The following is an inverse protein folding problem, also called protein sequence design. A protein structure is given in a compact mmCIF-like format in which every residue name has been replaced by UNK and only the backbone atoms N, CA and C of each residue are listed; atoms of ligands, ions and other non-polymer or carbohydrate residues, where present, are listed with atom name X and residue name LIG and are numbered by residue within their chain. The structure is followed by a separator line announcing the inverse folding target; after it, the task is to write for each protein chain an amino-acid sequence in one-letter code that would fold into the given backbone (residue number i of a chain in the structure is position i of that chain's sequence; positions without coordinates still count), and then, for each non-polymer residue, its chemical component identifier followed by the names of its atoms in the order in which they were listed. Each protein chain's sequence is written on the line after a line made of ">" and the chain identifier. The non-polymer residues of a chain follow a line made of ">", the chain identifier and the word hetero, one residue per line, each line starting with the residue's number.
data_IF_685828963336
#
_entry.id   IF_685828963336
#
_cell.length_a   1.000
_cell.length_b   1.000
_cell.length_c   1.000
_cell.angle_alpha   90.00
_cell.angle_beta   90.00
_cell.angle_gamma   90.00
#
_symmetry.space_group_name_H-M   'P 1'
#
loop_
_entity.id
_entity.type
_entity.pdbx_description
1 polymer ?
#
# COMPACT_ATOMS: atom_id res chain seq x y z
N UNK A 1 -2.31 21.87 -23.42
CA UNK A 1 -2.14 22.40 -22.12
C UNK A 1 -2.94 23.38 -21.50
N UNK A 2 -4.39 23.27 -21.81
CA UNK A 2 -5.13 24.53 -21.86
C UNK A 2 -6.71 24.38 -21.75
N UNK A 3 -6.93 23.14 -21.54
CA UNK A 3 -8.50 22.81 -21.95
C UNK A 3 -9.22 22.40 -20.61
N UNK A 4 -8.53 23.09 -19.18
CA UNK A 4 -9.15 23.24 -17.92
C UNK A 4 -9.33 24.20 -16.97
N UNK A 5 -9.07 24.66 -17.22
CA UNK A 5 -9.22 25.93 -16.13
C UNK A 5 -10.15 27.10 -16.41
N UNK A 6 -11.19 27.42 -15.83
CA UNK A 6 -12.38 27.81 -15.37
C UNK A 6 -13.33 26.76 -15.99
N UNK A 7 -14.44 26.32 -15.36
CA UNK A 7 -15.40 26.96 -14.24
C UNK A 7 -15.24 26.13 -12.86
N UNK A 8 -14.36 27.23 -11.83
CA UNK A 8 -15.30 26.93 -10.92
C UNK A 8 -16.71 27.21 -10.14
N UNK A 9 -17.88 26.71 -9.66
CA UNK A 9 -19.15 27.28 -9.15
C UNK A 9 -19.88 26.14 -8.59
N UNK A 10 -20.20 26.22 -7.44
CA UNK A 10 -21.67 25.48 -7.41
C UNK A 10 -22.74 25.84 -8.27
N UNK A 11 -23.79 24.96 -8.33
CA UNK A 11 -25.05 24.97 -8.60
C UNK A 11 -25.17 24.42 -9.92
N UNK A 12 -26.64 24.09 -10.50
CA UNK A 12 -26.95 23.07 -11.42
C UNK A 12 -26.66 23.67 -12.92
N UNK A 13 -25.64 22.11 -13.66
CA UNK A 13 -24.68 23.01 -14.87
C UNK A 13 -25.66 23.15 -15.99
N UNK A 14 -27.19 22.94 -16.58
CA UNK A 14 -27.99 22.96 -17.29
C UNK A 14 -29.09 22.23 -16.72
N UNK A 15 -30.20 23.10 -16.87
CA UNK A 15 -32.05 22.64 -16.96
C UNK A 15 -32.14 22.63 -18.29
N UNK A 16 -32.99 21.29 -18.60
CA UNK A 16 -33.28 21.79 -20.37
C UNK A 16 -35.08 22.57 -20.50
N UNK A 17 -34.81 22.62 -21.71
CA UNK A 17 -36.12 23.74 -22.06
C UNK A 17 -37.18 22.56 -21.84
N UNK A 18 -38.40 23.74 -21.44
CA UNK A 18 -39.52 22.99 -21.86
C UNK A 18 -39.94 22.94 -22.95
N UNK A 19 -40.36 21.20 -23.30
CA UNK A 19 -40.38 20.79 -25.29
C UNK A 19 -42.31 20.93 -25.12
N UNK A 20 -42.42 21.64 -26.01
CA UNK A 20 -43.30 22.63 -26.76
C UNK A 20 -43.62 21.33 -28.45
N UNK A 21 -44.81 20.27 -28.58
CA UNK A 21 -44.89 19.34 -29.62
C UNK A 21 -45.69 20.20 -30.12
N UNK A 22 -45.55 20.79 -31.53
CA UNK A 22 -46.17 21.83 -32.46
C UNK A 22 -46.55 20.94 -33.90
N UNK A 23 -48.52 20.30 -33.66
CA UNK A 23 -48.94 19.54 -34.67
C UNK A 23 -49.46 19.96 -35.37
N UNK A 24 -48.83 19.69 -36.55
CA UNK A 24 -49.85 20.92 -38.04
C UNK A 24 -50.02 19.88 -38.74
N UNK A 25 -51.38 19.05 -38.17
CA UNK A 25 -51.85 17.74 -39.07
C UNK A 25 -53.61 17.47 -38.30
N UNK A 26 -54.54 17.70 -39.43
CA UNK A 26 -55.77 17.23 -38.43
C UNK A 26 -55.96 15.88 -37.59
N UNK A 27 -55.15 15.08 -37.80
CA UNK A 27 -55.06 13.28 -37.70
C UNK A 27 -55.41 13.42 -36.03
N UNK A 28 -56.86 13.94 -35.74
CA UNK A 28 -57.33 13.47 -34.23
C UNK A 28 -57.91 11.81 -34.89
N UNK A 29 -57.52 10.83 -35.19
CA UNK A 29 -58.05 9.46 -35.43
C UNK A 29 -58.33 8.95 -33.93
N UNK A 30 -59.70 9.23 -33.56
CA UNK A 30 -60.67 9.27 -32.17
C UNK A 30 -60.07 9.28 -30.74
N UNK A 31 -58.69 10.35 -31.14
CA UNK A 31 -58.18 10.80 -29.50
C UNK A 31 -58.61 12.12 -29.30
N UNK A 32 -59.14 11.98 -27.70
CA UNK A 32 -59.45 13.42 -27.31
C UNK A 32 -58.96 14.57 -27.40
N UNK A 33 -57.70 14.46 -27.01
CA UNK A 33 -56.27 15.40 -27.47
C UNK A 33 -55.08 15.19 -27.67
N UNK A 34 -54.87 16.02 -27.80
CA UNK A 34 -53.25 16.31 -28.70
C UNK A 34 -52.42 15.67 -27.90
N UNK A 35 -52.75 16.22 -26.86
CA UNK A 35 -51.75 15.51 -25.22
C UNK A 35 -51.29 14.58 -25.09
N UNK A 36 -52.91 13.72 -24.81
CA UNK A 36 -53.08 11.96 -24.76
C UNK A 36 -52.15 11.33 -26.64
N UNK A 37 -52.21 11.57 -27.93
CA UNK A 37 -51.86 11.69 -28.68
C UNK A 37 -49.83 11.42 -28.22
N UNK A 38 -49.46 12.40 -27.93
CA UNK A 38 -47.95 12.27 -27.65
C UNK A 38 -47.55 11.44 -26.07
N UNK A 39 -48.38 11.75 -24.87
CA UNK A 39 -48.13 10.57 -23.89
C UNK A 39 -48.14 9.10 -24.45
N UNK A 40 -49.16 8.71 -25.27
CA UNK A 40 -49.33 7.65 -25.99
C UNK A 40 -47.95 7.24 -26.69
N UNK A 41 -47.28 7.77 -27.53
CA UNK A 41 -46.32 7.66 -28.63
C UNK A 41 -45.35 7.61 -27.97
N UNK A 42 -45.28 8.23 -27.31
CA UNK A 42 -44.01 8.47 -26.02
C UNK A 42 -44.00 7.15 -24.73
N UNK A 43 -44.87 6.42 -24.55
CA UNK A 43 -44.80 4.84 -23.87
C UNK A 43 -43.94 3.67 -24.68
N UNK A 44 -42.93 3.23 -23.78
CA UNK A 44 -42.10 2.09 -24.00
C UNK A 44 -42.99 0.86 -24.80
N UNK A 45 -42.74 0.68 -25.64
CA UNK A 45 -43.28 -0.33 -26.64
C UNK A 45 -42.49 -1.79 -26.39
N UNK A 46 -43.00 -2.92 -25.35
CA UNK A 46 -42.79 -4.06 -25.61
C UNK A 46 -42.06 -4.80 -26.35
N UNK A 47 -40.69 -5.77 -26.19
CA UNK A 47 -40.16 -5.64 -26.76
C UNK A 47 -39.39 -7.28 -26.50
N UNK A 48 -40.58 -7.98 -26.53
CA UNK A 48 -40.51 -10.21 -25.65
C UNK A 48 -39.29 -11.20 -26.29
N UNK A 49 -39.05 -10.04 -28.02
CA UNK A 49 -38.11 -10.95 -28.49
C UNK A 49 -37.06 -10.61 -28.32
N UNK A 50 -36.25 -9.60 -27.96
CA UNK A 50 -35.60 -9.15 -28.55
C UNK A 50 -34.67 -7.75 -29.31
N UNK A 51 -35.54 -7.51 -30.13
CA UNK A 51 -35.42 -7.03 -31.41
C UNK A 51 -34.68 -5.70 -30.85
N UNK A 52 -33.41 -5.45 -31.44
CA UNK A 52 -32.58 -3.98 -31.41
C UNK A 52 -33.18 -3.11 -32.22
N UNK A 53 -34.21 -3.04 -32.69
CA UNK A 53 -34.66 -2.14 -33.69
C UNK A 53 -35.14 -1.50 -32.59
N UNK A 54 -36.83 -2.65 -32.11
CA UNK A 54 -37.52 -1.97 -30.91
C UNK A 54 -36.50 -1.83 -29.96
N UNK A 55 -35.55 -1.65 -29.46
CA UNK A 55 -34.91 -1.23 -28.47
C UNK A 55 -34.22 0.40 -28.70
N UNK A 56 -33.44 0.13 -29.80
CA UNK A 56 -33.37 2.09 -30.44
C UNK A 56 -34.43 2.58 -30.46
N UNK A 57 -35.66 1.94 -30.90
CA UNK A 57 -36.55 3.58 -30.78
C UNK A 57 -37.23 3.36 -29.64
N UNK A 58 -37.54 2.92 -28.39
CA UNK A 58 -37.40 2.90 -27.25
C UNK A 58 -36.63 4.07 -26.38
N UNK A 59 -35.29 3.61 -26.80
CA UNK A 59 -33.83 4.44 -26.29
C UNK A 59 -34.45 5.97 -26.72
N UNK A 60 -34.80 6.11 -27.82
CA UNK A 60 -35.15 7.51 -28.53
C UNK A 60 -36.76 7.63 -27.98
N UNK A 61 -37.62 7.24 -27.45
CA UNK A 61 -39.03 7.31 -26.12
C UNK A 61 -38.67 7.76 -25.12
N UNK A 62 -37.77 7.20 -24.50
CA UNK A 62 -36.76 6.90 -23.16
C UNK A 62 -36.42 8.59 -23.55
N UNK A 63 -35.49 8.78 -24.39
CA UNK A 63 -35.13 10.05 -24.34
C UNK A 63 -35.47 11.37 -24.27
N UNK A 64 -36.63 11.37 -25.12
CA UNK A 64 -37.69 12.23 -25.06
C UNK A 64 -38.54 12.43 -24.23
N UNK A 65 -39.09 11.36 -23.13
CA UNK A 65 -40.13 11.26 -21.95
C UNK A 65 -39.08 11.76 -21.05
N UNK A 66 -37.83 11.81 -20.48
CA UNK A 66 -37.15 12.25 -20.02
C UNK A 66 -37.42 13.72 -20.26
N UNK A 67 -37.04 14.56 -20.91
CA UNK A 67 -37.41 15.83 -21.26
C UNK A 67 -39.26 15.97 -21.38
N UNK A 68 -39.61 15.03 -21.09
CA UNK A 68 -40.97 14.96 -21.47
C UNK A 68 -42.04 15.23 -20.20
N UNK A 69 -41.12 15.08 -19.01
CA UNK A 69 -42.01 15.59 -17.58
C UNK A 69 -42.49 16.55 -17.72
N UNK A 70 -42.59 17.81 -18.66
CA UNK A 70 -43.07 19.13 -18.92
C UNK A 70 -42.79 19.31 -20.40
N UNK A 71 -43.40 18.08 -21.08
CA UNK A 71 -43.56 18.58 -22.36
C UNK A 71 -45.30 19.22 -22.36
N UNK A 72 -45.78 19.67 -23.61
CA UNK A 72 -47.02 20.34 -23.86
C UNK A 72 -47.42 20.34 -25.05
N UNK A 73 -48.25 19.72 -25.65
CA UNK A 73 -48.58 19.59 -27.40
C UNK A 73 -49.67 20.14 -27.40
N UNK A 74 -49.59 21.05 -28.89
CA UNK A 74 -50.44 21.98 -29.28
C UNK A 74 -50.75 21.71 -30.43
N UNK A 75 -52.35 21.56 -31.22
CA UNK A 75 -52.49 21.45 -32.92
C UNK A 75 -52.98 22.68 -33.15
N UNK A 76 -52.22 22.76 -34.35
CA UNK A 76 -52.37 24.26 -35.50
C UNK A 76 -52.70 23.76 -36.18
N UNK A 77 -54.09 23.88 -36.86
CA UNK A 77 -54.48 23.42 -38.28
C UNK A 77 -53.67 24.03 -39.16
N UNK A 78 -54.06 23.69 -40.70
CA UNK A 78 -53.44 24.24 -41.67
C UNK A 78 -54.28 25.78 -41.98
N UNK A 79 -52.66 26.59 -42.10
CA UNK A 79 -53.55 28.57 -42.39
C UNK A 79 -54.58 28.40 -43.56
N UNK A 80 -54.00 28.10 -44.39
CA UNK A 80 -54.59 28.18 -45.86
C UNK A 80 -54.29 27.15 -46.83
N UNK A 81 -55.55 26.86 -47.74
CA UNK A 81 -55.08 25.79 -49.04
C UNK A 81 -54.22 25.84 -50.05
N UNK A 82 -54.04 27.27 -49.86
CA UNK A 82 -52.34 27.58 -50.64
C UNK A 82 -50.92 27.85 -50.04
N UNK A 83 -50.60 26.77 -49.81
CA UNK A 83 -49.30 26.80 -49.01
C UNK A 83 -48.57 27.77 -49.68
N UNK A 84 -48.24 28.21 -51.10
CA UNK A 84 -47.01 29.05 -51.21
C UNK A 84 -47.02 30.55 -51.52
N UNK A 85 -48.24 31.09 -51.41
CA UNK A 85 -48.74 32.52 -50.51
C UNK A 85 -48.94 32.49 -49.28
N UNK A 86 -48.40 32.07 -48.13
CA UNK A 86 -48.61 32.14 -46.79
C UNK A 86 -47.80 33.27 -46.48
N UNK A 87 -47.10 33.82 -46.58
CA UNK A 87 -46.35 34.91 -46.10
C UNK A 87 -46.78 36.08 -46.57
N UNK A 88 -47.37 35.95 -48.22
CA UNK A 88 -48.15 37.60 -48.22
C UNK A 88 -49.74 37.60 -48.35
N UNK A 89 -49.86 36.88 -47.89
CA UNK A 89 -51.33 36.81 -47.13
C UNK A 89 -51.82 37.62 -46.02
N UNK A 90 -52.51 38.35 -45.82
CA UNK A 90 -52.73 38.77 -44.14
C UNK A 90 -53.70 38.16 -43.84
N UNK A 91 -54.03 37.82 -42.43
CA UNK A 91 -54.95 37.54 -41.26
C UNK A 91 -56.35 37.02 -41.48
N UNK A 92 -56.79 38.38 -42.38
CA UNK A 92 -58.27 38.14 -42.81
C UNK A 92 -58.07 37.47 -44.12
N UNK A 93 -57.40 36.80 -44.87
CA UNK A 93 -57.30 35.46 -46.14
C UNK A 93 -56.58 34.36 -45.33
N UNK A 94 -57.04 34.57 -44.28
CA UNK A 94 -56.34 32.96 -43.32
C UNK A 94 -57.37 32.55 -42.59
N UNK A 95 -57.44 31.06 -42.27
CA UNK A 95 -58.43 29.76 -41.64
C UNK A 95 -58.43 30.94 -40.30
N UNK A 96 -60.22 31.58 -40.00
CA UNK A 96 -59.94 31.93 -38.42
C UNK A 96 -59.33 31.27 -37.37
N UNK A 97 -59.90 30.28 -37.66
CA UNK A 97 -59.55 29.32 -36.41
C UNK A 97 -58.60 29.15 -36.15
N UNK A 98 -57.21 29.13 -37.51
CA UNK A 98 -56.13 28.76 -37.74
C UNK A 98 -55.57 30.36 -36.70
N UNK A 99 -55.91 31.29 -37.17
CA UNK A 99 -55.44 33.01 -36.51
C UNK A 99 -55.78 32.50 -34.95
N UNK A 100 -56.98 31.93 -34.41
CA UNK A 100 -57.64 32.44 -32.93
C UNK A 100 -56.27 31.91 -32.01
N UNK A 101 -56.13 30.02 -33.15
CA UNK A 101 -54.93 29.02 -32.43
C UNK A 101 -53.72 30.07 -32.51
N UNK A 102 -53.43 30.42 -33.21
CA UNK A 102 -51.79 31.38 -33.29
C UNK A 102 -51.45 32.05 -32.31
N UNK A 103 -52.56 32.74 -32.32
CA UNK A 103 -52.56 33.83 -30.74
C UNK A 103 -52.32 33.07 -29.46
N UNK A 104 -53.32 31.99 -29.05
CA UNK A 104 -53.32 31.56 -28.17
C UNK A 104 -52.02 30.47 -28.32
N UNK A 105 -51.17 30.38 -29.11
CA UNK A 105 -49.93 29.43 -29.42
C UNK A 105 -48.92 30.46 -29.17
N UNK A 106 -48.64 31.86 -29.12
CA UNK A 106 -47.88 32.73 -28.55
C UNK A 106 -48.38 33.02 -27.13
N UNK A 107 -49.52 33.29 -26.49
CA UNK A 107 -49.53 33.12 -24.86
C UNK A 107 -49.23 31.82 -24.30
N UNK A 108 -49.62 30.66 -25.32
CA UNK A 108 -48.27 29.31 -24.22
C UNK A 108 -47.10 29.22 -24.67
N UNK A 109 -46.63 30.18 -25.24
CA UNK A 109 -45.40 30.20 -25.61
C UNK A 109 -45.03 31.29 -24.40
N UNK A 110 -45.17 32.52 -24.51
CA UNK A 110 -44.97 33.49 -23.31
C UNK A 110 -45.53 33.18 -21.80
N UNK A 111 -46.35 32.02 -21.68
CA UNK A 111 -46.22 31.28 -20.64
C UNK A 111 -45.22 30.37 -19.95
N UNK A 112 -44.40 29.55 -21.12
CA UNK A 112 -43.38 28.54 -20.44
C UNK A 112 -41.83 29.25 -20.83
N UNK A 113 -42.01 29.74 -21.49
CA UNK A 113 -40.41 30.49 -21.54
C UNK A 113 -39.85 31.16 -20.45
N UNK A 114 -38.47 30.90 -20.37
CA UNK A 114 -37.80 30.87 -18.99
C UNK A 114 -35.99 31.69 -19.46
N UNK A 115 -35.46 32.47 -18.82
CA UNK A 115 -34.26 32.65 -19.27
C UNK A 115 -33.36 31.27 -19.22
N UNK A 116 -32.47 30.94 -20.01
CA UNK A 116 -31.55 29.91 -20.01
C UNK A 116 -30.65 29.57 -18.83
N UNK A 117 -30.74 29.09 -17.61
CA UNK A 117 -29.77 28.76 -16.85
C UNK A 117 -28.76 27.97 -17.47
N UNK A 118 -27.64 28.73 -16.73
CA UNK A 118 -26.48 27.71 -16.96
C UNK A 118 -25.56 27.92 -15.79
N UNK A 119 -25.43 26.93 -14.84
CA UNK A 119 -24.31 27.00 -13.15
C UNK A 119 -25.37 28.08 -12.54
N UNK A 120 -26.36 28.00 -12.20
CA UNK A 120 -27.64 28.85 -11.18
C UNK A 120 -27.71 30.42 -12.06
N UNK A 121 -26.43 30.65 -13.12
CA UNK A 121 -26.79 32.10 -13.80
C UNK A 121 -27.79 32.48 -15.13
N UNK A 122 -28.42 33.21 -15.48
CA UNK A 122 -28.47 33.20 -16.62
C UNK A 122 -27.90 33.57 -17.57
N UNK A 123 -27.65 33.17 -18.75
CA UNK A 123 -27.15 32.58 -20.00
C UNK A 123 -26.96 34.21 -20.80
N UNK A 124 -25.87 34.52 -20.74
CA UNK A 124 -25.81 36.18 -21.75
C UNK A 124 -24.97 35.44 -22.96
N UNK A 125 -25.52 36.42 -24.20
CA UNK A 125 -25.16 36.33 -25.12
C UNK A 125 -24.18 36.14 -25.81
N UNK A 126 -23.14 36.75 -24.79
CA UNK A 126 -21.40 36.69 -24.93
C UNK A 126 -21.01 34.85 -24.54
N UNK A 127 -21.84 34.50 -23.37
CA UNK A 127 -21.49 33.01 -23.07
C UNK A 127 -22.56 32.23 -24.22
N UNK A 128 -23.79 32.58 -24.39
CA UNK A 128 -23.94 31.59 -25.25
C UNK A 128 -23.40 30.99 -26.48
N UNK A 129 -22.95 32.34 -27.38
CA UNK A 129 -21.36 32.26 -28.50
C UNK A 129 -20.33 31.53 -27.96
N UNK A 130 -19.57 31.54 -26.82
CA UNK A 130 -18.69 30.74 -26.05
C UNK A 130 -19.01 29.53 -26.22
N UNK A 131 -20.29 29.09 -25.66
CA UNK A 131 -20.26 27.63 -25.71
C UNK A 131 -20.93 26.99 -27.04
N UNK A 132 -21.61 27.82 -28.06
CA UNK A 132 -22.10 27.65 -29.35
C UNK A 132 -20.40 27.31 -30.18
N UNK A 133 -19.43 28.04 -29.93
CA UNK A 133 -18.19 27.09 -30.87
C UNK A 133 -17.37 26.51 -30.01
N UNK A 134 -17.60 26.30 -28.55
CA UNK A 134 -16.58 24.97 -28.25
C UNK A 134 -17.80 23.88 -28.54
N UNK A 135 -19.38 23.60 -28.84
CA UNK A 135 -19.84 22.80 -29.30
C UNK A 135 -19.50 22.36 -30.85
N UNK A 136 -19.40 23.71 -31.77
CA UNK A 136 -19.35 23.69 -32.42
C UNK A 136 -17.54 23.03 -33.33
N UNK A 137 -16.86 22.85 -32.07
CA UNK A 137 -15.45 22.68 -31.68
C UNK A 137 -15.26 20.86 -32.18
N UNK A 138 -16.32 20.51 -30.85
CA UNK A 138 -16.60 19.24 -30.19
C UNK A 138 -16.94 18.26 -31.57
N UNK A 139 -18.14 19.14 -32.71
CA UNK A 139 -18.51 18.25 -33.46
C UNK A 139 -18.09 18.05 -34.72
N UNK A 140 -16.76 19.47 -34.84
CA UNK A 140 -15.95 19.45 -36.20
C UNK A 140 -14.83 18.62 -36.10
N UNK A 141 -14.52 18.12 -34.68
CA UNK A 141 -13.78 16.95 -33.98
C UNK A 141 -14.20 15.30 -33.81
N UNK A 142 -15.45 15.27 -34.25
CA UNK A 142 -15.98 14.19 -34.15
C UNK A 142 -16.10 13.38 -33.02
N UNK A 143 -16.25 14.30 -31.97
CA UNK A 143 -16.24 13.80 -30.64
C UNK A 143 -17.54 13.41 -29.93
N UNK A 144 -18.74 14.03 -30.85
CA UNK A 144 -20.22 13.62 -29.88
C UNK A 144 -20.70 12.58 -30.94
N UNK A 145 -20.52 11.61 -30.35
CA UNK A 145 -21.59 9.65 -30.97
C UNK A 145 -22.77 9.99 -31.16
N UNK A 146 -22.83 9.82 -32.91
CA UNK A 146 -24.57 10.29 -32.90
C UNK A 146 -25.21 9.02 -32.59
N UNK A 147 -24.85 7.95 -32.19
CA UNK A 147 -25.52 7.12 -30.91
C UNK A 147 -25.26 7.00 -29.47
N UNK A 148 -24.84 7.94 -29.52
CA UNK A 148 -24.54 7.90 -27.60
C UNK A 148 -25.31 8.92 -26.86
N UNK A 149 -25.68 8.69 -25.96
CA UNK A 149 -25.97 9.62 -24.94
C UNK A 149 -25.26 10.96 -25.01
N UNK A 150 -25.85 12.31 -25.17
CA UNK A 150 -25.17 13.58 -25.10
C UNK A 150 -24.71 13.30 -23.71
N UNK A 151 -25.70 13.10 -22.73
CA UNK A 151 -25.58 12.72 -21.11
C UNK A 151 -23.52 12.35 -20.80
N UNK A 152 -23.85 11.11 -21.47
CA UNK A 152 -22.49 10.25 -21.36
C UNK A 152 -21.12 10.87 -21.44
N UNK A 153 -20.95 11.61 -22.96
CA UNK A 153 -20.38 12.51 -23.18
C UNK A 153 -19.68 13.36 -22.43
N UNK A 154 -20.98 14.55 -22.27
CA UNK A 154 -20.54 15.58 -21.04
C UNK A 154 -19.98 15.11 -19.81
N UNK A 155 -20.42 14.03 -19.17
CA UNK A 155 -19.81 12.95 -17.80
C UNK A 155 -18.40 12.64 -18.05
N UNK A 156 -18.18 12.13 -19.19
CA UNK A 156 -16.73 11.58 -19.20
C UNK A 156 -15.51 12.39 -18.54
N UNK A 157 -16.06 13.72 -18.74
CA UNK A 157 -14.69 14.56 -18.16
C UNK A 157 -14.91 14.63 -16.73
N UNK A 158 -16.26 14.58 -16.73
CA UNK A 158 -16.03 14.67 -14.77
C UNK A 158 -15.68 12.98 -14.61
N UNK A 159 -16.27 11.87 -14.63
CA UNK A 159 -15.84 11.22 -14.57
C UNK A 159 -14.35 10.24 -14.25
N UNK A 160 -13.42 11.19 -15.35
CA UNK A 160 -12.16 11.08 -15.29
C UNK A 160 -11.65 11.93 -14.38
N UNK A 161 -12.13 13.15 -14.21
CA UNK A 161 -11.67 14.16 -12.89
C UNK A 161 -12.13 13.86 -11.70
N UNK A 162 -13.04 12.89 -11.49
CA UNK A 162 -13.39 11.97 -10.04
C UNK A 162 -12.77 10.91 -9.41
N UNK A 163 -12.14 10.31 -10.57
CA UNK A 163 -11.52 9.03 -10.41
C UNK A 163 -10.15 9.80 -10.01
N UNK A 164 -9.32 10.52 -10.82
CA UNK A 164 -8.41 11.46 -10.16
C UNK A 164 -8.24 11.65 -8.91
N UNK A 165 -9.47 12.35 -8.66
CA UNK A 165 -9.59 12.95 -7.13
C UNK A 165 -10.12 11.82 -6.03
N UNK A 166 -9.93 9.91 -6.56
CA UNK A 166 -9.61 9.16 -5.85
C UNK A 166 -8.62 8.71 -5.78
N UNK A 167 -7.83 9.03 -6.90
CA UNK A 167 -6.31 8.51 -6.98
C UNK A 167 -5.31 8.86 -6.05
N UNK A 168 -5.63 10.84 -6.08
CA UNK A 168 -4.47 10.98 -5.37
C UNK A 168 -5.06 11.70 -3.71
N UNK A 169 -6.18 11.03 -3.42
CA UNK A 169 -6.14 10.67 -2.25
C UNK A 169 -5.36 9.35 -1.74
N UNK A 170 -5.90 8.16 -2.55
CA UNK A 170 -5.61 7.21 -2.04
C UNK A 170 -3.75 6.72 -2.47
N UNK A 171 -3.29 7.84 -2.75
CA UNK A 171 -1.98 7.84 -3.32
C UNK A 171 -1.23 8.87 -2.29
N UNK A 172 -2.27 9.44 -1.04
CA UNK A 172 -1.32 9.67 0.18
C UNK A 172 -1.13 8.98 1.40
N UNK A 173 -1.92 7.62 1.04
CA UNK A 173 -1.95 6.63 2.00
C UNK A 173 -0.13 5.77 1.61
N UNK A 174 0.53 6.24 2.96
CA UNK A 174 1.52 5.57 3.23
C UNK A 174 1.34 3.40 2.92
N UNK A 175 1.97 2.96 2.15
CA UNK A 175 2.18 1.56 2.09
C UNK A 175 3.40 0.83 2.74
N UNK A 176 3.30 -0.12 2.89
CA UNK A 176 2.10 -1.09 3.58
C UNK A 176 1.49 -0.13 4.45
N UNK A 177 -0.32 -0.83 4.49
CA UNK A 177 -0.85 -0.45 5.77
C UNK A 177 -1.84 -1.50 6.17
N UNK A 178 -2.31 -1.69 7.45
CA UNK A 178 -3.48 -2.72 7.83
C UNK A 178 -4.89 -2.51 7.09
N UNK A 179 -5.64 -3.46 6.65
CA UNK A 179 -6.47 -4.25 6.42
C UNK A 179 -7.81 -3.05 6.42
N UNK A 180 -7.99 -2.34 7.83
CA UNK A 180 -8.68 -1.56 8.03
C UNK A 180 -8.81 0.14 7.60
N UNK A 181 -7.18 0.03 7.88
CA UNK A 181 -6.62 1.63 7.11
C UNK A 181 -7.07 1.55 6.17
N UNK A 182 -6.88 0.95 5.19
CA UNK A 182 -6.59 0.78 3.76
C UNK A 182 -8.30 1.24 3.37
N UNK A 183 -9.42 0.13 3.72
CA UNK A 183 -10.35 -0.21 3.36
C UNK A 183 -11.42 1.71 3.84
N UNK A 184 -10.57 1.94 5.41
CA UNK A 184 -11.77 3.71 5.77
C UNK A 184 -10.93 4.19 4.64
N UNK A 185 -9.56 4.13 4.32
CA UNK A 185 -9.31 5.21 3.06
C UNK A 185 -9.70 5.65 1.86
N UNK A 186 -10.29 4.16 1.56
CA UNK A 186 -11.38 3.70 0.38
C UNK A 186 -12.27 4.22 0.17
N UNK A 187 -13.46 4.09 1.34
CA UNK A 187 -14.57 4.37 1.62
C UNK A 187 -14.11 6.19 1.50
N UNK A 188 -13.28 6.65 2.53
CA UNK A 188 -13.84 8.51 2.25
C UNK A 188 -13.13 8.49 1.08
N UNK A 189 -12.06 8.25 0.25
CA UNK A 189 -11.74 8.50 -0.76
C UNK A 189 -12.84 8.18 -2.10
N UNK A 190 -13.71 7.54 -2.02
CA UNK A 190 -14.71 7.01 -3.14
C UNK A 190 -16.10 8.02 -2.32
N UNK A 191 -16.44 8.47 -1.17
CA UNK A 191 -17.55 9.22 -1.04
C UNK A 191 -17.10 10.62 -1.48
N UNK A 192 -15.68 10.97 -1.51
CA UNK A 192 -15.34 12.46 -1.88
C UNK A 192 -15.87 12.38 -3.19
N UNK A 193 -15.32 11.46 -4.08
CA UNK A 193 -14.76 11.42 -5.87
C UNK A 193 -16.72 11.29 -5.83
N UNK A 194 -17.59 10.74 -5.05
CA UNK A 194 -18.98 10.54 -5.90
C UNK A 194 -19.58 12.15 -4.92
N UNK A 195 -19.12 12.54 -3.92
CA UNK A 195 -19.96 14.37 -3.75
C UNK A 195 -19.37 14.89 -4.94
N UNK A 196 -18.23 14.95 -5.55
CA UNK A 196 -17.62 16.26 -6.31
C UNK A 196 -18.45 15.35 -8.04
N UNK A 197 -19.19 14.04 -7.89
CA UNK A 197 -19.45 13.67 -9.13
C UNK A 197 -21.46 14.06 -8.70
N UNK A 198 -21.73 14.17 -7.72
CA UNK A 198 -23.48 14.69 -7.29
C UNK A 198 -23.34 15.84 -7.83
N UNK A 199 -22.53 16.58 -6.82
CA UNK A 199 -22.29 18.24 -7.73
C UNK A 199 -22.14 18.70 -9.39
N UNK A 200 -21.52 18.12 -9.59
CA UNK A 200 -20.92 18.74 -11.25
C UNK A 200 -21.51 17.94 -12.31
N UNK A 201 -22.45 16.45 -12.37
CA UNK A 201 -22.79 15.93 -13.35
C UNK A 201 -24.04 15.99 -13.82
N UNK A 202 -24.20 15.43 -15.38
CA UNK A 202 -25.26 16.31 -16.38
C UNK A 202 -26.17 15.48 -16.31
N UNK A 203 -27.45 15.70 -15.93
CA UNK A 203 -28.67 15.27 -16.26
C UNK A 203 -29.23 13.50 -15.66
N UNK A 204 -30.18 14.15 -14.27
CA UNK A 204 -30.42 13.66 -12.98
C UNK A 204 -30.62 12.07 -13.37
N UNK A 205 -31.32 11.74 -14.36
CA UNK A 205 -32.00 10.54 -14.83
C UNK A 205 -30.79 9.61 -15.78
N UNK A 206 -29.97 10.20 -16.22
CA UNK A 206 -29.05 9.85 -16.50
C UNK A 206 -27.33 9.33 -16.22
N UNK A 207 -27.28 10.27 -14.73
CA UNK A 207 -26.70 10.31 -13.93
C UNK A 207 -26.47 8.93 -13.41
N UNK A 208 -27.28 8.21 -12.65
CA UNK A 208 -26.97 6.97 -12.39
C UNK A 208 -26.63 5.94 -12.93
N UNK A 209 -26.35 5.57 -14.10
CA UNK A 209 -25.74 5.29 -15.18
C UNK A 209 -24.38 5.74 -15.31
N UNK A 210 -23.75 6.39 -15.14
CA UNK A 210 -22.55 7.26 -15.16
C UNK A 210 -21.69 7.17 -13.48
N UNK A 211 -22.66 7.50 -12.84
CA UNK A 211 -22.17 6.96 -10.80
C UNK A 211 -21.97 5.22 -11.13
N UNK A 212 -23.06 4.82 -11.63
CA UNK A 212 -22.47 3.46 -11.38
C UNK A 212 -21.04 2.74 -12.47
N UNK A 213 -20.82 3.61 -13.20
CA UNK A 213 -19.64 3.20 -14.28
C UNK A 213 -18.40 3.84 -13.40
N UNK A 214 -18.93 5.19 -12.55
CA UNK A 214 -17.53 5.90 -11.22
C UNK A 214 -17.47 4.83 -10.23
N UNK A 215 -17.97 3.90 -10.04
CA UNK A 215 -17.71 2.90 -9.01
C UNK A 215 -17.34 1.69 -9.33
N UNK A 216 -17.70 1.88 -10.25
CA UNK A 216 -17.14 0.35 -11.40
C UNK A 216 -15.17 0.66 -11.35
N UNK A 217 -14.96 1.97 -12.30
CA UNK A 217 -13.21 2.03 -11.95
C UNK A 217 -12.85 2.41 -11.20
N UNK A 218 -13.24 3.20 -9.71
CA UNK A 218 -12.98 3.28 -8.48
C UNK A 218 -12.51 1.52 -7.95
N UNK A 219 -13.57 0.62 -7.91
CA UNK A 219 -13.09 -0.81 -7.57
C UNK A 219 -11.91 -1.35 -8.41
N UNK A 220 -12.15 -1.03 -9.83
CA UNK A 220 -11.17 -1.57 -10.42
C UNK A 220 -9.16 -0.83 -9.98
N UNK A 221 -9.65 0.30 -9.97
CA UNK A 221 -8.24 1.09 -9.08
C UNK A 221 -8.16 0.20 -7.78
N UNK A 222 -8.80 0.18 -6.88
CA UNK A 222 -8.76 0.01 -5.57
C UNK A 222 -8.18 -1.44 -5.23
N UNK A 223 -8.38 -2.69 -6.84
CA UNK A 223 -8.00 -3.99 -6.38
C UNK A 223 -6.49 -3.95 -7.10
N UNK A 224 -5.87 -2.73 -7.36
CA UNK A 224 -4.54 -2.90 -7.49
C UNK A 224 -4.01 -2.05 -6.64
N UNK A 225 -4.76 -1.41 -5.60
CA UNK A 225 -4.21 -0.81 -4.30
C UNK A 225 -4.06 -2.15 -3.18
N UNK A 226 -5.14 -2.64 -3.68
CA UNK A 226 -4.71 -3.83 -2.42
C UNK A 226 -3.73 -4.93 -2.31
N UNK A 227 -3.51 -5.38 -4.14
CA UNK A 227 -2.41 -6.24 -4.59
C UNK A 227 -0.88 -5.37 -4.20
N UNK A 228 -1.24 -4.06 -4.47
CA UNK A 228 -0.01 -3.51 -4.49
C UNK A 228 0.55 -3.26 -2.74
N UNK A 229 -0.39 -3.53 -1.82
CA UNK A 229 -0.58 -3.61 -0.01
C UNK A 229 -0.21 -4.86 0.32
N UNK A 230 -0.52 -5.60 -0.28
CA UNK A 230 -0.08 -6.95 -0.02
C UNK A 230 1.46 -7.29 -0.71
N UNK A 231 1.73 -7.29 -1.94
CA UNK A 231 2.86 -7.01 -2.19
C UNK A 231 4.08 -6.38 -1.64
N UNK A 232 3.95 -5.18 -0.75
CA UNK A 232 4.87 -4.70 -0.01
C UNK A 232 4.76 -5.04 1.67
N UNK A 233 3.77 -5.91 1.92
CA UNK A 233 3.65 -6.43 3.03
C UNK A 233 4.41 -7.28 3.36
N UNK A 234 3.96 -8.69 2.44
CA UNK A 234 4.92 -9.61 2.05
C UNK A 234 6.46 -9.35 2.08
N UNK A 235 7.07 -8.84 0.85
CA UNK A 235 8.42 -8.07 0.91
C UNK A 235 8.99 -7.51 2.60
N UNK A 236 8.05 -6.41 3.63
CA UNK A 236 8.61 -5.88 4.32
C UNK A 236 8.85 -7.43 6.01
N UNK A 237 7.39 -7.82 5.60
CA UNK A 237 7.83 -9.29 6.53
C UNK A 237 8.13 -10.32 6.55
N UNK A 238 8.45 -9.98 5.07
CA UNK A 238 9.61 -11.51 4.66
C UNK A 238 11.41 -10.77 4.83
N UNK A 239 11.77 -9.35 4.45
CA UNK A 239 12.81 -9.15 5.10
C UNK A 239 13.15 -8.76 6.11
N UNK A 240 12.24 -8.71 7.38
CA UNK A 240 11.88 -8.54 8.29
C UNK A 240 12.47 -10.20 9.28
N UNK A 241 12.01 -11.05 8.48
CA UNK A 241 12.09 -12.37 8.60
C UNK A 241 13.46 -12.82 8.50
N UNK A 242 13.85 -12.95 7.02
CA UNK A 242 15.21 -13.26 6.96
C UNK A 242 16.14 -12.44 7.77
N UNK A 243 16.37 -10.97 7.64
CA UNK A 243 17.18 -10.52 9.25
C UNK A 243 17.18 -11.26 10.43
N UNK A 244 15.91 -11.50 11.25
CA UNK A 244 16.15 -12.55 11.78
C UNK A 244 16.74 -13.51 12.14
N UNK A 245 16.35 -14.59 11.63
CA UNK A 245 16.87 -15.30 10.85
C UNK A 245 18.16 -15.60 10.81
N UNK A 246 18.86 -14.72 9.64
CA UNK A 246 20.73 -14.37 9.53
C UNK A 246 20.79 -14.05 11.06
N UNK A 247 20.04 -13.46 11.74
CA UNK A 247 20.55 -12.91 13.04
C UNK A 247 20.66 -13.93 14.29
N UNK A 248 19.54 -14.77 14.08
CA UNK A 248 19.73 -16.80 14.51
C UNK A 248 20.48 -16.91 14.80
N UNK A 249 21.03 -17.48 13.52
CA UNK A 249 21.92 -18.11 12.95
C UNK A 249 23.91 -17.75 13.32
N UNK A 250 23.54 -16.10 13.42
CA UNK A 250 24.98 -15.48 13.66
C UNK A 250 25.20 -15.98 15.34
N UNK A 251 24.19 -15.65 15.85
CA UNK A 251 24.18 -16.20 17.58
C UNK A 251 24.48 -17.62 17.87
N UNK A 252 23.69 -18.62 16.83
CA UNK A 252 24.36 -20.05 17.03
C UNK A 252 25.78 -20.19 16.51
N UNK A 253 25.96 -19.49 15.88
CA UNK A 253 27.78 -19.28 15.11
C UNK A 253 29.10 -18.56 15.95
N UNK A 254 27.97 -18.12 17.23
CA UNK A 254 28.98 -17.44 18.37
C UNK A 254 30.44 -18.85 18.79
N UNK A 255 31.48 -18.26 19.06
CA UNK A 255 32.68 -19.30 19.61
C UNK A 255 32.22 -19.70 21.12
N UNK A 256 32.08 -18.76 21.95
CA UNK A 256 31.83 -18.98 23.23
C UNK A 256 29.97 -18.83 23.47
N UNK A 257 29.22 -20.10 23.76
CA UNK A 257 28.02 -19.83 23.70
C UNK A 257 27.54 -19.22 24.97
N UNK A 258 26.52 -18.27 24.78
CA UNK A 258 25.68 -17.58 25.92
C UNK A 258 24.01 -17.77 25.49
N UNK A 259 23.70 -18.45 26.87
CA UNK A 259 21.96 -18.05 26.66
C UNK A 259 21.69 -16.90 26.71
N UNK A 260 22.33 -16.02 27.56
CA UNK A 260 21.87 -13.86 27.46
C UNK A 260 21.79 -13.30 26.51
N UNK A 261 23.00 -14.07 25.78
CA UNK A 261 22.77 -12.99 24.37
C UNK A 261 21.85 -13.78 23.35
N UNK A 262 22.17 -14.69 23.48
CA UNK A 262 20.61 -15.52 22.40
C UNK A 262 19.17 -15.10 23.02
N UNK A 263 18.67 -15.28 24.56
CA UNK A 263 17.58 -14.68 24.78
C UNK A 263 17.39 -13.46 24.07
N UNK A 264 18.25 -12.40 24.48
CA UNK A 264 18.21 -10.93 24.28
C UNK A 264 17.75 -10.64 22.75
N UNK A 265 18.88 -11.71 21.68
CA UNK A 265 18.51 -11.40 20.60
C UNK A 265 17.40 -11.74 19.90
N UNK A 266 16.57 -13.19 20.63
CA UNK A 266 15.26 -13.59 20.13
C UNK A 266 14.29 -12.65 20.48
N UNK A 267 14.33 -11.84 21.84
CA UNK A 267 13.01 -11.01 22.42
C UNK A 267 12.80 -9.88 21.46
N UNK A 268 14.56 -9.32 20.72
CA UNK A 268 14.61 -8.43 20.05
C UNK A 268 13.80 -8.35 18.79
N UNK A 269 13.99 -9.61 18.55
CA UNK A 269 13.71 -10.15 16.53
C UNK A 269 12.04 -10.26 17.09
N UNK A 270 11.28 -10.90 18.18
CA UNK A 270 9.80 -11.03 18.18
C UNK A 270 9.23 -9.41 18.20
N UNK A 271 9.69 -8.79 19.10
CA UNK A 271 9.52 -7.56 19.42
C UNK A 271 9.73 -6.47 18.05
N UNK A 272 10.69 -6.47 17.70
CA UNK A 272 10.80 -5.85 15.81
C UNK A 272 10.14 -6.72 15.16
N UNK A 273 9.06 -7.86 14.98
CA UNK A 273 8.69 -7.88 13.91
C UNK A 273 7.18 -8.03 13.82
N UNK A 274 6.60 -8.22 15.65
CA UNK A 274 5.19 -7.38 16.24
C UNK A 274 5.23 -5.85 15.71
N UNK A 275 5.74 -4.82 15.61
CA UNK A 275 6.12 -3.26 15.35
C UNK A 275 6.36 -3.01 14.43
N UNK A 276 7.34 -3.88 13.34
CA UNK A 276 7.28 -2.62 11.91
C UNK A 276 7.08 -3.74 10.60
N UNK A 277 6.47 -5.01 11.20
CA UNK A 277 5.75 -6.04 10.11
C UNK A 277 3.87 -5.68 10.11
N UNK A 278 3.66 -4.73 8.97
CA UNK A 278 1.97 -4.65 8.63
C UNK A 278 1.81 -5.10 7.57
N UNK A 279 0.37 -5.21 7.42
CA UNK A 279 -0.48 -5.42 6.89
C UNK A 279 -0.70 -6.90 6.24
N UNK A 280 -1.80 -6.96 5.14
CA UNK A 280 -2.07 -8.81 5.04
C UNK A 280 -1.23 -9.37 5.20
N UNK A 281 0.02 -9.46 4.91
CA UNK A 281 0.98 -11.09 5.21
C UNK A 281 1.41 -11.19 6.27
N UNK A 282 1.00 -9.72 7.30
CA UNK A 282 1.06 -10.18 8.95
C UNK A 282 1.22 -11.83 9.31
N UNK A 283 0.15 -12.20 9.45
CA UNK A 283 0.05 -12.92 10.35
C UNK A 283 0.15 -14.67 9.96
N UNK A 284 0.37 -14.35 8.48
CA UNK A 284 1.18 -15.76 7.73
C UNK A 284 2.64 -15.33 8.45
N UNK A 285 3.27 -14.52 8.47
CA UNK A 285 4.78 -14.29 8.50
C UNK A 285 4.82 -14.68 10.01
N UNK A 286 3.81 -14.10 10.64
CA UNK A 286 3.76 -14.53 12.24
C UNK A 286 3.90 -16.09 12.57
N UNK A 287 3.02 -16.71 11.85
CA UNK A 287 3.06 -18.26 12.14
C UNK A 287 4.24 -19.03 11.78
N UNK A 288 4.77 -18.21 10.79
CA UNK A 288 6.60 -18.88 10.07
C UNK A 288 7.32 -18.45 11.38
N UNK A 289 7.76 -17.11 11.86
CA UNK A 289 8.60 -16.48 12.78
C UNK A 289 8.07 -17.52 13.69
N UNK A 290 7.23 -17.60 14.65
CA UNK A 290 7.38 -18.38 15.60
C UNK A 290 7.76 -19.98 15.67
N UNK A 291 7.22 -20.47 14.59
CA UNK A 291 7.56 -21.71 14.08
C UNK A 291 9.89 -21.67 14.12
N UNK A 292 9.79 -20.44 13.48
CA UNK A 292 11.62 -20.53 13.08
C UNK A 292 12.27 -20.29 14.67
N UNK A 293 11.23 -19.22 15.12
CA UNK A 293 12.14 -18.70 16.57
C UNK A 293 12.11 -20.52 17.45
N UNK A 294 10.94 -21.02 17.50
CA UNK A 294 11.17 -22.42 18.18
C UNK A 294 12.12 -23.16 17.66
N UNK A 295 12.11 -23.73 16.34
CA UNK A 295 13.44 -24.42 15.84
C UNK A 295 14.62 -24.11 16.58
N UNK A 296 15.00 -22.39 16.29
CA UNK A 296 16.66 -21.80 16.51
C UNK A 296 16.33 -21.95 17.83
N UNK A 297 15.34 -22.02 19.13
CA UNK A 297 15.54 -21.68 20.09
C UNK A 297 16.16 -23.78 20.16
N UNK A 298 15.26 -24.66 20.17
CA UNK A 298 15.88 -25.74 20.89
C UNK A 298 17.22 -25.98 20.03
N UNK A 299 17.61 -25.71 18.33
CA UNK A 299 18.84 -26.59 18.25
C UNK A 299 19.84 -25.35 19.03
N UNK A 300 19.48 -24.20 19.33
CA UNK A 300 20.78 -23.32 20.62
C UNK A 300 20.84 -24.03 21.66
N UNK A 301 19.61 -25.04 22.19
CA UNK A 301 20.24 -25.62 23.47
C UNK A 301 20.91 -26.46 23.32
N UNK A 302 20.58 -27.34 22.43
CA UNK A 302 21.60 -28.87 22.31
C UNK A 302 22.44 -28.48 21.69
N UNK A 303 23.20 -27.44 20.90
CA UNK A 303 24.48 -27.62 20.45
C UNK A 303 25.30 -26.23 21.93
N UNK A 304 24.59 -25.65 21.98
CA UNK A 304 25.15 -24.91 23.53
C UNK A 304 25.17 -25.61 24.68
N UNK A 305 24.50 -26.76 25.12
CA UNK A 305 25.17 -27.86 25.78
C UNK A 305 26.55 -29.04 25.60
N UNK A 306 26.39 -29.07 24.62
CA UNK A 306 27.32 -29.82 23.84
C UNK A 306 28.92 -29.03 24.02
N UNK A 307 28.20 -27.69 23.31
CA UNK A 307 29.93 -27.29 23.30
C UNK A 307 30.34 -26.69 24.55
N UNK A 308 29.58 -26.51 25.77
CA UNK A 308 29.71 -25.90 26.76
C UNK A 308 30.45 -27.06 27.25
N UNK A 309 29.60 -28.13 27.58
CA UNK A 309 30.68 -29.32 28.05
C UNK A 309 32.26 -29.67 27.50
N UNK A 310 32.57 -29.04 26.33
CA UNK A 310 33.32 -29.41 25.45
C UNK A 310 34.51 -28.33 26.05
N UNK A 311 33.80 -27.34 26.09
CA UNK A 311 34.58 -26.04 26.83
C UNK A 311 35.43 -26.07 28.04
N UNK A 312 34.20 -26.50 29.01
CA UNK A 312 34.34 -26.72 30.65
C UNK A 312 35.17 -27.84 30.49
N UNK A 313 35.69 -29.07 29.93
CA UNK A 313 36.31 -29.86 30.32
C UNK A 313 38.15 -29.09 29.10
N UNK A 314 38.04 -28.62 28.18
CA UNK A 314 39.12 -28.05 27.53
C UNK A 314 39.68 -27.02 29.08
N UNK A 315 39.14 -26.25 29.32
CA UNK A 315 38.93 -25.47 30.51
C UNK A 315 40.18 -25.75 31.73
N UNK A 316 39.19 -26.73 32.03
CA UNK A 316 39.60 -27.50 33.51
C UNK A 316 41.06 -28.24 33.05
N UNK A 317 41.28 -28.81 32.10
CA UNK A 317 43.18 -29.48 31.76
C UNK A 317 43.82 -28.04 31.59
N UNK A 318 43.23 -27.21 30.86
CA UNK A 318 44.37 -25.41 30.52
C UNK A 318 44.81 -25.49 31.96
N UNK A 319 43.73 -25.44 32.95
CA UNK A 319 43.58 -24.51 34.31
C UNK A 319 44.37 -25.74 35.33
N UNK A 320 44.66 -26.67 35.39
CA UNK A 320 45.76 -27.71 35.66
C UNK A 320 47.03 -26.93 35.64
N UNK A 321 47.29 -26.88 33.86
CA UNK A 321 48.80 -26.81 33.55
C UNK A 321 48.97 -24.81 34.00
N UNK A 322 48.08 -24.46 34.05
CA UNK A 322 48.81 -22.81 34.29
C UNK A 322 48.60 -22.75 36.17
N UNK A 323 47.65 -23.84 36.81
CA UNK A 323 47.71 -23.94 37.96
C UNK A 323 49.03 -24.56 38.82
N UNK A 324 49.49 -25.41 37.92
CA UNK A 324 50.85 -25.77 38.36
C UNK A 324 52.25 -25.44 37.87
N UNK A 325 52.00 -24.79 36.57
CA UNK A 325 53.06 -23.94 35.91
C UNK A 325 53.37 -22.40 36.35
N UNK A 326 52.55 -21.73 36.44
CA UNK A 326 52.12 -20.40 35.92
C UNK A 326 51.72 -19.91 37.56
N UNK A 327 50.82 -20.08 38.06
CA UNK A 327 50.51 -19.90 39.40
C UNK A 327 50.83 -20.64 40.72
N UNK A 328 51.46 -21.18 40.38
CA UNK A 328 51.99 -22.08 41.46
C UNK A 328 50.94 -22.16 42.56
N UNK A 329 50.16 -22.58 42.46
CA UNK A 329 48.83 -22.37 43.31
C UNK A 329 47.97 -23.65 43.65
N UNK A 330 48.39 -24.21 45.08
CA UNK A 330 47.68 -25.38 44.71
C UNK A 330 45.90 -25.95 44.91
N UNK A 331 45.55 -24.70 45.58
CA UNK A 331 43.96 -25.03 45.72
C UNK A 331 43.71 -24.76 43.77
N UNK A 332 44.15 -24.46 43.29
CA UNK A 332 43.29 -23.92 41.67
C UNK A 332 43.34 -25.08 40.79
N UNK A 333 44.59 -26.37 41.68
CA UNK A 333 44.80 -27.21 40.26
C UNK A 333 44.19 -28.13 41.17
N UNK A 334 43.80 -28.54 42.25
CA UNK A 334 42.97 -29.45 42.84
C UNK A 334 41.65 -28.94 42.92
N UNK A 335 41.52 -27.93 42.62
CA UNK A 335 39.44 -27.51 42.20
C UNK A 335 39.80 -27.61 40.62
N UNK A 336 40.51 -27.88 39.25
CA UNK A 336 40.27 -28.20 38.52
C UNK A 336 40.86 -29.57 38.10
N UNK A 337 40.96 -30.40 39.04
CA UNK A 337 41.10 -31.62 38.85
C UNK A 337 39.82 -31.99 39.26
N UNK A 338 39.17 -31.89 40.47
CA UNK A 338 38.00 -31.84 41.08
C UNK A 338 36.60 -32.10 39.70
N UNK A 339 36.76 -30.57 38.80
CA UNK A 339 36.03 -29.98 38.11
C UNK A 339 36.54 -31.36 36.82
N UNK A 340 37.21 -31.45 36.40
CA UNK A 340 37.88 -32.42 35.39
C UNK A 340 37.23 -33.74 35.57
N UNK A 341 37.49 -34.18 36.90
CA UNK A 341 36.74 -36.13 37.09
C UNK A 341 35.15 -35.64 37.16
N UNK A 342 35.02 -34.92 37.85
CA UNK A 342 33.48 -34.72 37.97
C UNK A 342 32.98 -35.03 36.73
N UNK A 343 33.28 -34.16 35.64
CA UNK A 343 32.47 -34.12 34.24
C UNK A 343 33.03 -35.43 32.95
N UNK A 344 34.05 -36.05 33.74
CA UNK A 344 34.72 -37.17 32.39
C UNK A 344 33.98 -38.37 33.28
N UNK A 345 33.64 -38.45 35.43
CA UNK A 345 32.83 -39.70 35.55
C UNK A 345 31.35 -39.64 35.25
N UNK A 346 30.61 -37.98 35.30
CA UNK A 346 29.33 -38.03 35.36
C UNK A 346 28.74 -38.25 33.51
N UNK A 347 29.79 -38.10 32.56
CA UNK A 347 29.46 -39.17 31.65
C UNK A 347 29.08 -40.56 30.73
N UNK A 348 30.38 -41.04 31.69
CA UNK A 348 30.64 -42.68 31.93
C UNK A 348 29.75 -43.09 32.79
N UNK A 349 29.16 -42.63 33.71
CA UNK A 349 28.03 -43.41 34.97
C UNK A 349 27.13 -43.15 34.09
N UNK A 350 26.55 -42.42 33.45
CA UNK A 350 24.96 -42.09 33.04
C UNK A 350 25.17 -42.73 31.78
N UNK A 351 26.30 -42.89 30.99
CA UNK A 351 25.96 -43.39 28.94
C UNK A 351 25.59 -41.99 28.31
N UNK A 352 25.12 -41.50 28.83
CA UNK A 352 24.68 -40.21 28.06
C UNK A 352 24.81 -38.34 28.78
N UNK A 353 25.64 -37.62 27.67
CA UNK A 353 25.68 -36.08 28.64
C UNK A 353 24.09 -35.58 29.01
N UNK A 354 23.56 -35.97 27.84
CA UNK A 354 21.64 -35.15 28.58
C UNK A 354 20.77 -35.56 29.75
N UNK A 355 21.41 -36.63 30.25
CA UNK A 355 20.75 -36.73 31.65
C UNK A 355 21.74 -35.80 32.17
N UNK A 356 22.52 -34.88 32.36
CA UNK A 356 23.57 -34.11 33.12
C UNK A 356 22.82 -32.20 32.78
N UNK A 357 21.66 -32.50 31.57
CA UNK A 357 22.05 -31.02 31.14
C UNK A 357 20.32 -30.83 32.30
N UNK A 358 19.74 -31.62 32.79
CA UNK A 358 18.56 -31.47 33.48
C UNK A 358 18.59 -31.44 34.91
N UNK A 359 20.49 -31.82 35.41
CA UNK A 359 20.13 -31.58 37.19
C UNK A 359 20.34 -30.08 37.42
N UNK A 360 20.07 -29.89 38.37
CA UNK A 360 20.63 -28.73 39.24
C UNK A 360 22.12 -28.43 39.12
N UNK A 361 22.93 -29.17 39.27
CA UNK A 361 24.05 -29.36 39.55
C UNK A 361 24.34 -28.57 38.12
N UNK A 362 24.07 -28.65 37.04
CA UNK A 362 24.31 -28.10 36.12
C UNK A 362 23.70 -27.19 35.26
N UNK A 363 22.76 -26.20 36.59
CA UNK A 363 22.18 -25.18 35.88
C UNK A 363 23.00 -24.31 37.06
N UNK A 364 23.91 -24.70 38.02
CA UNK A 364 24.54 -24.07 38.68
C UNK A 364 25.70 -23.56 38.13
N UNK A 365 26.52 -25.08 37.13
CA UNK A 365 27.56 -24.40 36.36
C UNK A 365 27.52 -23.73 35.21
N UNK A 366 26.01 -23.76 34.37
CA UNK A 366 25.70 -22.51 33.15
C UNK A 366 25.88 -21.43 33.84
N UNK A 367 24.79 -21.18 35.22
CA UNK A 367 25.07 -19.67 36.05
C UNK A 367 26.48 -19.21 35.88
N UNK A 368 27.05 -19.85 36.44
CA UNK A 368 28.24 -19.43 37.10
C UNK A 368 29.55 -19.28 35.42
N UNK A 369 29.25 -20.21 34.37
CA UNK A 369 29.87 -19.93 33.15
C UNK A 369 29.35 -18.31 32.75
N UNK A 370 27.49 -18.48 32.69
CA UNK A 370 27.02 -16.74 32.03
C UNK A 370 27.68 -15.71 32.24
N UNK A 371 27.93 -15.84 34.12
CA UNK A 371 28.53 -14.50 34.98
C UNK A 371 29.64 -14.57 34.98
N UNK A 372 30.82 -15.75 34.05
CA UNK A 372 32.35 -15.14 33.72
C UNK A 372 32.28 -14.77 32.18
N UNK A 373 31.45 -15.41 31.67
CA UNK A 373 31.68 -15.45 29.93
C UNK A 373 30.76 -13.82 29.85
N UNK A 374 29.79 -13.67 29.85
CA UNK A 374 28.71 -12.48 29.24
C UNK A 374 29.04 -11.65 30.96
N UNK A 375 30.30 -10.39 31.24
CA UNK A 375 30.06 -9.67 32.61
C UNK A 375 29.77 -8.72 31.31
N UNK A 376 28.54 -7.57 32.13
CA UNK A 376 28.52 -6.09 31.59
C UNK A 376 29.93 -4.91 31.10
N UNK A 377 31.27 -5.54 31.62
CA UNK A 377 32.31 -5.15 31.33
C UNK A 377 33.62 -5.54 30.45
N UNK A 378 33.03 -6.99 30.34
CA UNK A 378 34.16 -7.77 29.88
C UNK A 378 33.58 -8.61 28.58
N UNK A 379 32.96 -8.61 27.19
CA UNK A 379 32.56 -9.64 26.54
C UNK A 379 33.78 -10.62 26.19
N UNK A 380 33.59 -11.52 26.64
CA UNK A 380 35.03 -12.64 26.39
C UNK A 380 35.25 -13.35 25.13
N UNK A 381 33.76 -13.09 24.43
CA UNK A 381 33.81 -13.80 23.00
C UNK A 381 34.52 -13.06 21.75
N UNK A 382 34.52 -11.87 22.14
CA UNK A 382 35.43 -10.25 21.63
C UNK A 382 36.97 -10.14 22.04
N UNK A 383 36.68 -10.37 23.44
CA UNK A 383 38.28 -9.50 23.92
C UNK A 383 39.10 -11.37 24.68
N UNK A 384 38.49 -12.37 23.97
CA UNK A 384 39.47 -13.64 24.89
C UNK A 384 40.96 -13.75 24.22
N UNK A 385 40.81 -13.55 22.58
CA UNK A 385 42.01 -13.65 21.49
C UNK A 385 43.09 -12.58 21.98
N UNK A 386 42.40 -11.16 22.09
CA UNK A 386 43.54 -10.10 22.78
C UNK A 386 44.38 -9.98 23.89
N UNK A 387 43.48 -10.39 25.15
CA UNK A 387 43.66 -10.69 26.44
C UNK A 387 44.23 -11.85 26.59
N UNK A 388 44.11 -12.80 26.07
CA UNK A 388 45.17 -14.26 26.06
C UNK A 388 46.00 -13.90 25.21
N UNK A 389 46.70 -13.46 24.17
CA UNK A 389 47.53 -12.76 23.47
C UNK A 389 48.58 -11.98 24.58
N UNK A 390 47.93 -10.47 25.12
CA UNK A 390 48.89 -10.04 26.09
C UNK A 390 48.98 -10.73 27.24
N UNK A 391 48.51 -11.61 27.65
CA UNK A 391 48.53 -12.49 29.36
C UNK A 391 49.96 -13.60 28.39
N UNK A 392 50.25 -13.82 27.37
CA UNK A 392 51.49 -14.92 26.46
C UNK A 392 52.57 -13.74 26.49
N UNK A 393 52.10 -12.65 25.98
CA UNK A 393 53.25 -11.32 25.96
C UNK A 393 53.88 -11.22 27.19
N UNK A 394 52.99 -10.93 28.32
CA UNK A 394 53.46 -10.61 29.61
C UNK A 394 54.59 -11.48 30.03
N UNK A 395 54.15 -12.81 30.12
CA UNK A 395 54.65 -14.24 30.66
C UNK A 395 55.84 -14.04 30.13
N UNK A 396 55.81 -14.17 28.66
CA UNK A 396 57.32 -14.00 28.03
C UNK A 396 58.42 -13.14 28.31
N UNK A 397 57.72 -11.82 28.96
CA UNK A 397 58.58 -10.46 28.93
C UNK A 397 58.95 -10.94 30.18
N UNK A 398 58.21 -11.42 31.45
CA UNK A 398 58.52 -11.73 33.07
C UNK A 398 59.60 -12.95 32.85
N UNK A 399 59.58 -13.88 31.66
CA UNK A 399 60.40 -15.07 31.83
C UNK A 399 61.72 -14.83 30.99
N UNK A 400 62.16 -13.69 30.32
CA UNK A 400 63.05 -12.60 29.32
C UNK A 400 64.12 -11.85 30.00
N UNK A 401 62.92 -11.14 30.71
CA UNK A 401 63.89 -10.05 32.09
C UNK A 401 64.31 -10.70 33.12
N UNK A 402 63.60 -11.72 33.41
CA UNK A 402 63.53 -12.17 34.95
C UNK A 402 64.66 -13.05 35.60
N UNK A 403 65.23 -13.31 33.94
CA UNK A 403 66.48 -14.18 34.47
C UNK A 403 67.54 -13.56 34.28
N UNK A 404 68.00 -12.06 34.49
CA UNK A 404 68.83 -10.70 34.50
C UNK A 404 69.22 -10.54 36.06
N UNK A 405 69.19 -11.02 37.28
CA UNK A 405 69.23 -10.63 38.47
C UNK A 405 69.96 -11.91 39.38
N UNK A 406 71.03 -12.58 38.64
CA UNK A 406 72.29 -13.18 40.37
C UNK A 406 73.43 -13.98 39.35
N UNK A 407 74.22 -13.05 39.17
CA UNK A 407 76.05 -13.35 39.69
C UNK A 407 76.43 -11.78 39.23
N UNK A 408 77.18 -11.86 40.09
CA UNK A 408 78.53 -10.71 40.55
C UNK A 408 79.76 -11.40 40.24
N UNK A 409 80.20 -11.31 39.16
CA UNK A 409 81.50 -11.49 38.91
C UNK A 409 82.27 -10.08 38.37
N UNK A 410 83.38 -9.33 38.73
CA UNK A 410 83.95 -8.48 38.07
C UNK A 410 85.23 -9.68 37.32
N UNK A 411 85.88 -9.75 36.30
CA UNK A 411 86.80 -9.74 35.83
C UNK A 411 87.46 -9.23 34.30
N UNK A 412 88.15 -8.44 34.23
CA UNK A 412 88.81 -8.29 32.89
C UNK A 412 89.64 -9.04 32.92
N UNK A 413 89.83 -9.73 30.97
CA UNK A 413 90.86 -10.14 30.97
C UNK A 413 91.61 -9.44 29.79
N UNK A 414 92.96 -9.37 29.99
CA UNK A 414 94.10 -8.29 29.28
C UNK A 414 94.05 -8.85 28.32
N UNK A 415 94.34 -7.94 27.10
CA UNK A 415 94.64 -8.21 25.45
C UNK A 415 95.90 -8.71 25.75
N UNK A 416 96.85 -9.82 25.61
CA UNK A 416 98.15 -9.77 24.87
C UNK A 416 98.46 -10.47 23.89
N UNK A 417 99.32 -10.50 22.61
CA UNK A 417 99.49 -11.48 22.03
C UNK A 417 100.19 -10.33 20.52
N UNK A 418 101.52 -10.82 20.71
CA UNK A 418 102.91 -10.42 19.92
C UNK A 418 102.17 -10.51 18.23
N UNK A 419 103.06 -9.88 17.58
CA UNK A 419 102.90 -9.23 16.69
C UNK A 419 104.30 -10.43 15.56
N UNK A 420 104.49 -10.02 14.18
CA UNK A 420 105.32 -10.73 13.24
C UNK A 420 104.87 -12.05 12.22
N UNK A 421 105.09 -11.83 10.93
CA UNK A 421 105.13 -11.03 9.87
C UNK A 421 104.71 -11.85 8.77
N UNK A 422 105.28 -11.60 7.55
CA UNK A 422 105.12 -10.33 6.88
C UNK A 422 104.50 -10.32 5.59
N UNK A 423 104.25 -9.24 4.59
CA UNK A 423 104.32 -8.59 2.97
C UNK A 423 102.95 -8.00 2.84
N UNK A 424 102.97 -7.17 2.63
CA UNK A 424 103.47 -5.73 1.78
C UNK A 424 102.97 -5.82 -0.10
N UNK A 425 102.24 -4.87 -0.36
CA UNK A 425 102.40 -3.66 -0.34
C UNK A 425 101.83 -2.64 -0.44
#
# INVERSE_FOLDING_TARGET
>A
MYILNRVKGQDVAFEPAKLLWLIQRDFLLGKKSVQEMIDEALRHVPNADGDKNIDQVNQVRDSLAIMGTNNTAFSLPLPHHQRTRLCDMKDDELDPIYVQKRERLKEIVASIIRPKMVQGKPLTGKEFVSFMEQILEALNKGRIPSTGSLVEFFNKGILDYCLKVYIDRMGNLGLPASEDSLQKAHERSKDAALNVFDEQHFGRRHAKRSSEKLVKEIEKVYKNYILTNECQSSKLCEALYTNCEDKMDQLQALRLPSMAKFNAGFLHCNQRFERECVGPSKTGYELRMTKMLEKSKSLFIEQYNHRLFSWLVGFSLVMVILGRFVIKFILIEMGAWTLFIFLETYTRLFWSPESLYYSPVWHVIVATWETLVYSPILDLDRFAIPLGTIAAILVLYRRCYGSKKHSDHWLFPMFNNEKVRQRSE
#
